data_IF_378588501585
#
_entry.id   IF_378588501585
#
_cell.length_a   1.000
_cell.length_b   1.000
_cell.length_c   1.000
_cell.angle_alpha   90.00
_cell.angle_beta   90.00
_cell.angle_gamma   90.00
#
_symmetry.space_group_name_H-M   'P 1'
#
loop_
_entity.id
_entity.type
_entity.pdbx_description
1 polymer ?
#
# COMPACT_ATOMS: atom_id res chain seq x y z
N UNK A 1 42.16 -14.81 18.66
CA UNK A 1 41.77 -15.50 19.93
C UNK A 1 40.04 -14.99 19.88
N UNK A 2 39.78 -15.99 19.22
CA UNK A 2 38.27 -16.03 18.83
C UNK A 2 37.41 -16.42 20.25
N UNK A 3 36.78 -15.95 21.14
CA UNK A 3 35.84 -15.78 22.48
C UNK A 3 35.10 -16.81 21.28
N UNK A 4 34.56 -18.05 21.32
CA UNK A 4 33.50 -18.70 21.36
C UNK A 4 32.39 -18.01 22.60
N UNK A 5 31.95 -16.98 21.52
CA UNK A 5 30.39 -16.43 22.60
C UNK A 5 29.06 -17.55 22.45
N UNK A 6 29.21 -18.78 23.58
CA UNK A 6 27.62 -19.54 22.79
C UNK A 6 26.61 -18.26 22.38
N UNK A 7 26.50 -18.63 21.43
CA UNK A 7 24.86 -17.94 21.11
C UNK A 7 24.04 -18.20 21.89
N UNK A 8 23.63 -17.17 22.87
CA UNK A 8 22.09 -16.73 23.70
C UNK A 8 21.25 -17.93 23.38
N UNK A 9 20.55 -18.15 24.63
CA UNK A 9 19.38 -19.55 24.58
C UNK A 9 18.53 -18.64 23.89
N UNK A 10 17.91 -19.94 22.39
CA UNK A 10 16.76 -19.23 22.15
C UNK A 10 16.18 -19.92 22.98
N UNK A 11 14.53 -18.63 22.85
CA UNK A 11 13.49 -18.98 23.88
C UNK A 11 12.16 -19.44 22.75
N UNK A 12 12.24 -20.92 22.74
CA UNK A 12 11.31 -21.32 21.80
C UNK A 12 9.86 -21.00 22.59
N UNK A 13 9.12 -21.03 23.62
CA UNK A 13 8.09 -21.01 24.12
C UNK A 13 7.90 -19.46 23.30
N UNK A 14 8.25 -18.26 23.46
CA UNK A 14 8.08 -17.19 23.09
C UNK A 14 8.16 -17.49 21.22
N UNK A 15 8.90 -18.21 20.80
CA UNK A 15 8.63 -17.88 18.99
C UNK A 15 8.10 -19.35 19.29
N UNK A 16 7.22 -19.58 19.46
CA UNK A 16 5.84 -20.56 19.33
C UNK A 16 4.63 -19.41 19.55
N UNK A 17 4.91 -18.75 20.52
CA UNK A 17 3.73 -17.52 20.65
C UNK A 17 3.95 -16.86 19.73
N UNK A 18 5.09 -16.20 18.96
CA UNK A 18 5.32 -15.12 18.24
C UNK A 18 4.55 -15.95 17.03
N UNK A 19 4.75 -17.33 16.67
CA UNK A 19 3.65 -18.16 15.19
C UNK A 19 2.57 -17.49 15.67
N UNK A 20 1.40 -18.20 16.45
CA UNK A 20 0.55 -18.08 16.67
C UNK A 20 -0.02 -16.92 16.50
N UNK A 21 0.54 -15.84 17.32
CA UNK A 21 -0.09 -14.60 17.02
C UNK A 21 -0.01 -13.95 15.70
N UNK A 22 1.18 -14.52 15.05
CA UNK A 22 1.35 -14.57 13.46
C UNK A 22 -0.04 -14.70 12.56
N UNK A 23 -0.50 -15.88 13.18
CA UNK A 23 -1.57 -16.91 11.97
C UNK A 23 -2.73 -16.14 13.12
N UNK A 24 -3.06 -15.58 14.13
CA UNK A 24 -4.30 -14.70 14.82
C UNK A 24 -4.28 -13.17 13.72
N UNK A 25 -2.93 -13.06 13.91
CA UNK A 25 -3.05 -11.43 12.88
C UNK A 25 -3.07 -11.31 11.30
N UNK A 26 -3.03 -12.52 10.92
CA UNK A 26 -3.30 -12.75 9.53
C UNK A 26 -4.96 -13.08 9.32
N UNK A 27 -5.44 -14.08 10.05
CA UNK A 27 -7.06 -13.66 10.12
C UNK A 27 -7.59 -12.68 10.32
N UNK A 28 -7.34 -11.65 11.40
CA UNK A 28 -7.72 -10.65 11.58
C UNK A 28 -7.51 -9.70 10.47
N UNK A 29 -6.53 -9.65 10.02
CA UNK A 29 -6.60 -8.47 8.34
C UNK A 29 -7.51 -9.34 7.53
N UNK A 30 -7.68 -10.58 7.29
CA UNK A 30 -8.32 -10.85 6.43
C UNK A 30 -10.29 -10.62 6.56
N UNK A 31 -10.23 -10.40 8.11
CA UNK A 31 -11.61 -9.80 8.50
C UNK A 31 -11.87 -8.50 8.05
N UNK A 32 -10.23 -7.95 8.57
CA UNK A 32 -10.94 -6.12 8.30
C UNK A 32 -10.57 -5.56 6.96
N UNK A 33 -10.03 -6.89 5.34
CA UNK A 33 -10.02 -6.48 4.09
C UNK A 33 -11.62 -6.85 3.64
N UNK A 34 -12.22 -8.01 4.78
CA UNK A 34 -13.40 -8.28 4.34
C UNK A 34 -14.45 -7.26 4.47
N UNK A 35 -14.16 -6.54 5.94
CA UNK A 35 -14.75 -5.42 6.50
C UNK A 35 -14.69 -4.19 5.01
N UNK A 36 -13.50 -3.94 4.98
CA UNK A 36 -13.54 -2.76 3.73
C UNK A 36 -14.15 -3.18 2.24
N UNK A 37 -14.17 -4.23 2.02
CA UNK A 37 -14.73 -4.82 1.06
C UNK A 37 -15.87 -4.92 0.58
N UNK A 38 -16.58 -4.95 2.27
CA UNK A 38 -18.47 -5.17 2.33
C UNK A 38 -18.91 -3.06 2.43
N UNK A 39 -17.62 -2.48 3.25
CA UNK A 39 -17.95 -1.16 3.07
C UNK A 39 -18.31 -0.47 1.42
N UNK A 40 -17.11 -0.62 0.85
CA UNK A 40 -16.94 -0.29 -0.52
C UNK A 40 -18.33 -1.18 -1.64
N UNK A 41 -18.43 -2.29 -1.39
CA UNK A 41 -19.63 -3.02 -1.72
C UNK A 41 -21.08 -1.89 -1.59
N UNK A 42 -21.64 -2.12 -0.15
CA UNK A 42 -22.56 -0.95 0.65
C UNK A 42 -22.42 -0.02 -0.07
N UNK A 43 -21.46 0.57 -0.26
CA UNK A 43 -21.83 2.44 -0.45
C UNK A 43 -21.57 2.38 -2.18
N UNK A 44 -21.70 1.63 -2.88
CA UNK A 44 -22.13 1.37 -4.10
C UNK A 44 -22.94 0.66 -4.60
N UNK A 45 -23.91 -0.06 -4.04
CA UNK A 45 -25.24 -0.14 -4.18
C UNK A 45 -26.01 0.97 -3.46
N UNK A 46 -25.92 1.35 -2.62
CA UNK A 46 -26.24 2.83 -1.69
C UNK A 46 -26.44 3.81 -3.15
N UNK A 47 -25.19 4.29 -3.88
CA UNK A 47 -25.12 5.28 -4.82
C UNK A 47 -25.80 4.80 -6.22
N UNK A 48 -25.77 4.00 -6.30
CA UNK A 48 -26.63 3.20 -7.37
C UNK A 48 -27.77 3.44 -7.73
N UNK A 49 -28.64 2.59 -5.95
CA UNK A 49 -29.80 2.95 -5.59
C UNK A 49 -30.25 4.38 -5.67
N UNK A 50 -29.34 5.78 -5.16
CA UNK A 50 -29.83 6.68 -5.57
C UNK A 50 -29.71 7.57 -7.02
N UNK A 51 -28.77 6.97 -7.97
CA UNK A 51 -28.84 7.45 -9.04
C UNK A 51 -30.13 6.76 -10.08
N UNK A 52 -30.34 5.85 -9.80
CA UNK A 52 -31.89 4.85 -10.37
C UNK A 52 -33.02 5.89 -9.55
N UNK A 53 -33.08 6.39 -8.18
CA UNK A 53 -34.38 6.98 -7.83
C UNK A 53 -34.29 8.41 -8.45
N UNK A 54 -33.25 8.81 -8.81
CA UNK A 54 -32.86 10.44 -9.35
C UNK A 54 -33.09 10.45 -10.54
N UNK A 55 -32.79 9.31 -11.53
CA UNK A 55 -33.13 8.81 -13.23
C UNK A 55 -34.98 8.82 -12.95
N UNK A 56 -35.24 8.44 -12.11
CA UNK A 56 -37.07 7.75 -12.23
C UNK A 56 -37.44 9.37 -11.84
N UNK A 57 -36.97 10.07 -10.76
CA UNK A 57 -38.03 11.72 -10.58
C UNK A 57 -37.69 12.14 -11.68
N UNK A 58 -36.18 12.33 -12.75
CA UNK A 58 -36.10 12.81 -14.14
C UNK A 58 -37.42 12.70 -14.94
N UNK A 59 -37.33 10.95 -14.80
CA UNK A 59 -38.39 10.92 -16.00
C UNK A 59 -39.67 11.12 -15.84
N UNK A 60 -40.27 11.49 -14.90
CA UNK A 60 -41.00 11.69 -14.16
C UNK A 60 -41.16 13.15 -14.62
N UNK A 61 -40.68 14.11 -13.88
CA UNK A 61 -40.48 15.34 -14.28
C UNK A 61 -40.96 15.72 -15.67
N UNK A 62 -40.20 15.02 -16.74
CA UNK A 62 -39.99 14.89 -18.27
C UNK A 62 -41.80 14.63 -18.60
N UNK A 63 -41.74 13.35 -17.97
CA UNK A 63 -43.61 13.27 -18.06
C UNK A 63 -44.92 14.43 -17.71
N UNK A 64 -44.28 14.94 -16.80
CA UNK A 64 -45.56 16.10 -16.37
C UNK A 64 -45.13 16.91 -17.39
N UNK A 65 -44.12 17.38 -17.47
CA UNK A 65 -43.65 18.76 -18.65
C UNK A 65 -43.87 18.11 -19.82
N UNK A 66 -44.06 17.23 -20.86
CA UNK A 66 -44.88 16.57 -21.65
C UNK A 66 -46.07 17.01 -21.91
N UNK A 67 -47.17 17.23 -20.89
CA UNK A 67 -48.28 17.80 -20.86
C UNK A 67 -48.09 18.61 -21.13
N UNK A 68 -47.47 19.85 -21.10
CA UNK A 68 -47.45 21.40 -21.41
C UNK A 68 -46.65 21.42 -22.76
N UNK A 69 -47.42 22.00 -23.87
CA UNK A 69 -46.28 22.05 -25.43
C UNK A 69 -45.17 23.34 -24.83
N UNK A 70 -44.23 22.90 -25.45
CA UNK A 70 -43.35 23.43 -26.34
C UNK A 70 -41.53 23.42 -26.56
N UNK A 71 -41.02 23.21 -27.36
CA UNK A 71 -39.27 23.02 -27.99
C UNK A 71 -38.82 24.44 -27.32
N UNK A 72 -38.05 24.05 -26.72
CA UNK A 72 -36.67 24.25 -27.00
C UNK A 72 -35.60 24.28 -25.91
N UNK A 73 -34.86 22.83 -25.83
CA UNK A 73 -34.03 22.17 -24.50
C UNK A 73 -33.01 21.56 -24.29
N UNK A 74 -33.05 20.78 -25.62
CA UNK A 74 -31.92 19.46 -26.28
C UNK A 74 -30.23 19.85 -25.83
N UNK A 75 -30.15 21.18 -25.03
CA UNK A 75 -28.83 21.23 -24.78
C UNK A 75 -28.54 21.45 -23.34
N UNK A 76 -29.66 22.35 -22.32
CA UNK A 76 -29.28 22.71 -20.97
C UNK A 76 -29.43 21.75 -19.90
N UNK A 77 -29.99 20.30 -20.29
CA UNK A 77 -30.48 19.08 -19.85
C UNK A 77 -28.83 17.93 -19.72
N UNK A 78 -27.84 18.49 -20.81
CA UNK A 78 -26.92 18.04 -20.54
C UNK A 78 -25.82 18.86 -19.57
N UNK A 79 -25.91 20.04 -20.29
CA UNK A 79 -25.07 20.95 -18.54
C UNK A 79 -25.33 20.69 -17.41
N UNK A 80 -26.59 20.60 -16.78
CA UNK A 80 -27.08 20.03 -15.57
C UNK A 80 -26.90 18.74 -15.34
N UNK A 81 -26.76 18.16 -15.86
CA UNK A 81 -26.25 16.64 -16.25
C UNK A 81 -24.57 16.46 -15.69
N UNK A 82 -24.18 17.63 -16.05
CA UNK A 82 -22.38 17.10 -15.87
C UNK A 82 -22.39 18.07 -15.13
N UNK A 83 -22.98 18.78 -14.22
CA UNK A 83 -22.27 19.63 -13.22
C UNK A 83 -23.20 18.49 -11.65
N UNK A 84 -24.58 17.57 -11.90
CA UNK A 84 -24.72 16.75 -10.55
C UNK A 84 -23.85 15.41 -11.10
N UNK A 85 -22.23 15.43 -11.61
CA UNK A 85 -21.94 14.37 -11.86
C UNK A 85 -21.02 14.08 -10.63
N UNK A 86 -21.36 13.51 -9.40
CA UNK A 86 -21.37 13.34 -7.95
C UNK A 86 -20.05 14.24 -7.21
N UNK A 87 -20.42 14.86 -6.46
CA UNK A 87 -19.92 15.46 -5.38
C UNK A 87 -18.86 14.39 -4.93
N UNK A 88 -17.99 14.33 -5.06
CA UNK A 88 -17.03 13.35 -4.15
C UNK A 88 -16.77 13.30 -2.72
N UNK A 89 -17.57 11.94 -2.45
CA UNK A 89 -17.80 11.76 -1.22
C UNK A 89 -16.82 11.61 -0.05
N UNK A 90 -15.42 12.09 -0.72
CA UNK A 90 -14.18 12.17 0.16
C UNK A 90 -13.69 13.69 -1.17
N UNK A 91 -13.17 14.62 0.05
CA UNK A 91 -12.72 15.34 -0.80
C UNK A 91 -11.30 15.70 -1.37
N UNK A 92 -11.07 16.58 -2.42
CA UNK A 92 -10.14 15.91 -2.71
C UNK A 92 -8.37 16.50 -1.51
N UNK A 93 -9.07 17.23 -0.58
CA UNK A 93 -8.36 17.27 0.22
C UNK A 93 -8.03 16.27 1.48
N UNK A 94 -8.70 15.13 1.11
CA UNK A 94 -8.91 13.66 1.72
C UNK A 94 -9.17 13.94 3.39
N UNK A 95 -10.04 15.14 3.69
CA UNK A 95 -10.26 15.44 4.52
C UNK A 95 -11.07 14.58 5.16
N UNK A 96 -11.72 14.78 6.76
CA UNK A 96 -12.84 13.82 7.74
C UNK A 96 -13.88 14.89 7.57
N UNK A 97 -15.12 14.51 6.61
CA UNK A 97 -16.45 15.34 6.01
C UNK A 97 -17.22 14.24 6.97
N UNK A 98 -18.58 15.20 7.34
CA UNK A 98 -19.45 14.23 7.87
C UNK A 98 -20.18 12.80 7.08
N UNK A 99 -20.08 13.32 5.62
CA UNK A 99 -20.65 11.86 4.77
C UNK A 99 -19.58 10.89 5.31
N UNK A 100 -17.73 11.06 5.56
CA UNK A 100 -17.24 9.88 5.38
C UNK A 100 -17.16 9.43 7.46
N UNK A 101 -17.94 10.30 7.92
CA UNK A 101 -17.91 9.86 9.44
C UNK A 101 -19.39 9.01 9.47
N UNK A 102 -20.15 8.77 8.46
CA UNK A 102 -21.17 7.80 8.35
C UNK A 102 -21.65 6.45 8.06
N UNK A 103 -19.77 6.11 7.47
CA UNK A 103 -19.30 5.05 7.45
C UNK A 103 -18.94 4.06 8.32
N UNK A 104 -19.59 3.33 9.20
CA UNK A 104 -19.73 2.69 10.31
C UNK A 104 -18.92 1.40 10.23
N UNK A 105 -18.94 1.03 9.05
CA UNK A 105 -18.69 -0.23 8.39
C UNK A 105 -17.06 -0.11 8.31
N UNK A 106 -16.60 0.74 7.35
CA UNK A 106 -15.36 1.55 8.03
C UNK A 106 -14.95 2.15 9.13
N UNK A 107 -15.15 1.91 10.26
CA UNK A 107 -14.61 2.80 11.38
C UNK A 107 -14.41 1.38 12.06
N UNK A 108 -15.71 0.49 11.95
CA UNK A 108 -15.24 -0.75 12.53
C UNK A 108 -13.78 -1.50 12.11
N UNK A 109 -13.92 -1.51 10.71
CA UNK A 109 -12.50 -1.88 9.97
C UNK A 109 -11.26 -1.48 10.72
N UNK A 110 -11.94 0.36 10.89
CA UNK A 110 -9.82 0.70 11.42
C UNK A 110 -10.11 0.37 12.65
N UNK A 111 -10.95 -0.34 13.70
CA UNK A 111 -10.60 -0.72 14.99
C UNK A 111 -10.26 -2.21 15.20
N UNK A 112 -10.50 -2.22 13.98
CA UNK A 112 -10.07 -3.82 13.87
C UNK A 112 -8.75 -4.29 13.28
N UNK A 113 -8.90 -3.24 12.43
CA UNK A 113 -6.93 -2.79 11.76
C UNK A 113 -5.87 -2.35 13.04
N UNK A 114 -6.05 -1.76 14.05
CA UNK A 114 -5.42 -1.57 15.01
C UNK A 114 -5.50 -2.49 15.95
N UNK A 115 -6.30 -3.84 16.27
CA UNK A 115 -6.11 -4.71 16.62
C UNK A 115 -5.09 -5.82 15.90
N UNK A 116 -5.35 -6.01 14.98
CA UNK A 116 -4.71 -6.57 13.95
C UNK A 116 -2.86 -6.42 13.98
N UNK A 117 -2.76 -4.73 13.99
CA UNK A 117 -1.89 -4.28 13.99
C UNK A 117 -1.30 -4.77 15.64
N UNK A 118 -1.88 -4.74 16.80
CA UNK A 118 -1.45 -4.91 18.04
C UNK A 118 -0.87 -6.58 17.95
N UNK A 119 -1.72 -7.32 17.65
CA UNK A 119 -1.43 -8.42 17.52
C UNK A 119 -0.49 -8.73 17.15
N UNK A 120 -0.24 -8.33 15.28
CA UNK A 120 1.12 -8.61 14.48
C UNK A 120 2.38 -8.09 15.36
N UNK A 121 2.03 -6.62 16.20
CA UNK A 121 3.26 -6.14 16.60
C UNK A 121 3.83 -7.01 17.75
N UNK A 122 2.93 -7.80 18.42
CA UNK A 122 3.35 -8.69 19.56
C UNK A 122 4.32 -10.17 19.35
N UNK A 123 3.59 -10.24 17.99
CA UNK A 123 4.36 -11.45 16.98
C UNK A 123 5.49 -11.20 16.70
N UNK A 124 5.93 -10.24 15.81
CA UNK A 124 7.27 -9.53 15.57
C UNK A 124 7.96 -9.45 17.03
N UNK A 125 7.37 -8.52 17.94
CA UNK A 125 8.55 -8.29 18.86
C UNK A 125 8.70 -9.39 19.98
N UNK A 126 7.72 -10.42 20.17
CA UNK A 126 7.86 -11.97 20.26
C UNK A 126 9.04 -12.62 19.88
N UNK A 127 9.12 -12.39 18.47
CA UNK A 127 10.16 -13.04 17.74
C UNK A 127 11.42 -12.22 18.20
N UNK A 128 11.41 -10.94 17.93
CA UNK A 128 12.57 -10.54 18.24
C UNK A 128 13.52 -11.00 19.58
N UNK A 129 12.41 -10.49 21.15
CA UNK A 129 12.96 -11.25 22.09
C UNK A 129 13.62 -12.78 22.35
N UNK A 130 12.23 -13.81 21.54
CA UNK A 130 13.20 -14.82 21.68
C UNK A 130 14.32 -15.22 20.79
N UNK A 131 14.46 -14.41 19.97
CA UNK A 131 16.28 -14.72 18.86
C UNK A 131 17.02 -13.47 19.78
N UNK A 132 17.23 -12.94 21.15
CA UNK A 132 17.69 -11.63 21.13
C UNK A 132 18.11 -10.34 20.18
N UNK A 133 17.69 -10.35 19.07
CA UNK A 133 17.63 -9.80 17.72
C UNK A 133 16.31 -9.25 17.14
N UNK A 134 17.15 -8.24 16.14
CA UNK A 134 16.43 -7.72 15.27
C UNK A 134 15.63 -9.09 14.18
N UNK A 135 13.84 -9.17 14.07
CA UNK A 135 13.16 -10.00 13.16
C UNK A 135 13.48 -9.83 11.83
N UNK A 136 14.86 -9.94 11.30
CA UNK A 136 14.99 -9.55 9.83
C UNK A 136 16.37 -10.81 9.21
N UNK A 137 16.16 -11.36 9.78
CA UNK A 137 17.12 -12.89 9.17
C UNK A 137 16.76 -13.72 7.93
N UNK A 138 15.73 -13.52 7.46
CA UNK A 138 15.48 -14.17 6.86
C UNK A 138 14.17 -13.97 6.18
N UNK A 139 13.18 -14.76 5.30
CA UNK A 139 11.89 -14.33 3.95
C UNK A 139 10.91 -14.05 4.85
N UNK A 140 10.59 -15.11 6.07
CA UNK A 140 9.82 -14.73 6.77
C UNK A 140 9.31 -13.49 8.03
N UNK A 141 10.60 -13.56 8.22
CA UNK A 141 10.63 -12.18 9.24
C UNK A 141 10.93 -10.77 8.65
N UNK A 142 11.48 -10.63 7.13
CA UNK A 142 11.27 -9.47 6.53
C UNK A 142 9.75 -9.32 5.76
N UNK A 143 9.02 -10.22 5.56
CA UNK A 143 7.50 -10.17 4.76
C UNK A 143 6.48 -9.94 6.16
N UNK A 144 6.81 -10.55 7.18
CA UNK A 144 6.05 -10.13 8.44
C UNK A 144 6.52 -8.40 9.38
N UNK A 145 7.67 -8.13 9.18
CA UNK A 145 7.89 -7.28 9.66
C UNK A 145 7.53 -5.69 8.50
N UNK A 146 7.61 -6.07 7.17
CA UNK A 146 7.58 -5.13 6.29
C UNK A 146 5.76 -5.09 6.55
N UNK A 147 4.83 -6.15 6.66
CA UNK A 147 3.51 -6.07 6.92
C UNK A 147 2.89 -5.11 7.98
N UNK A 148 3.52 -5.40 9.27
CA UNK A 148 4.00 -4.89 9.97
C UNK A 148 4.29 -3.33 9.90
N UNK A 149 4.83 -2.78 9.08
CA UNK A 149 5.44 -1.50 8.87
C UNK A 149 4.32 -0.57 8.28
N UNK A 150 3.79 -1.34 6.97
CA UNK A 150 2.87 -1.15 5.86
C UNK A 150 1.48 -0.53 6.83
N UNK A 151 1.26 -1.81 7.39
CA UNK A 151 -0.19 -1.39 8.17
C UNK A 151 0.05 -0.43 9.20
N UNK A 152 1.02 -0.23 10.13
CA UNK A 152 1.46 0.84 10.95
C UNK A 152 1.30 2.37 10.03
N UNK A 153 2.34 2.21 8.95
CA UNK A 153 2.38 3.37 8.25
C UNK A 153 0.62 4.06 7.95
N UNK A 154 0.30 3.20 7.19
CA UNK A 154 -1.54 3.24 7.21
C UNK A 154 -1.99 3.93 8.14
N UNK A 155 -2.27 3.29 9.29
CA UNK A 155 -2.59 3.64 10.28
C UNK A 155 -2.24 4.77 10.85
N UNK A 156 -0.86 5.50 10.80
CA UNK A 156 -0.65 6.63 10.92
C UNK A 156 -0.99 7.63 9.82
N UNK A 157 -0.74 7.61 8.18
CA UNK A 157 -1.57 7.67 7.29
C UNK A 157 -3.13 8.43 7.44
N UNK A 158 -3.80 7.61 7.99
CA UNK A 158 -5.08 7.41 8.39
C UNK A 158 -5.11 8.77 9.52
N UNK A 159 -4.86 9.04 10.54
CA UNK A 159 -4.80 9.88 11.39
C UNK A 159 -4.62 11.25 10.90
N UNK A 160 -3.80 11.61 9.98
CA UNK A 160 -3.95 13.24 9.18
C UNK A 160 -4.91 12.95 8.18
N UNK A 161 -5.01 11.67 7.65
CA UNK A 161 -6.04 11.93 6.27
C UNK A 161 -6.73 10.74 6.11
N UNK A 162 -8.33 11.45 5.93
CA UNK A 162 -9.21 10.45 5.49
C UNK A 162 -9.14 9.04 4.60
N UNK A 163 -7.98 8.14 4.50
CA UNK A 163 -7.68 7.14 3.62
C UNK A 163 -8.07 5.81 3.81
N UNK A 164 -9.10 5.61 4.22
CA UNK A 164 -10.31 4.69 4.68
C UNK A 164 -10.75 3.91 3.39
N UNK A 165 -10.69 4.83 2.14
CA UNK A 165 -11.11 3.99 1.12
C UNK A 165 -10.08 3.06 0.43
N UNK A 166 -8.46 3.10 1.02
CA UNK A 166 -7.56 2.66 0.54
C UNK A 166 -7.30 0.87 1.47
N UNK A 167 -8.03 0.53 2.62
CA UNK A 167 -8.40 0.06 3.56
C UNK A 167 -8.50 -1.09 2.97
N UNK A 168 -9.43 -1.76 2.18
CA UNK A 168 -9.67 -3.00 1.70
C UNK A 168 -7.84 -2.99 0.52
N UNK A 169 -7.30 -2.32 -0.07
CA UNK A 169 -6.08 -2.80 -0.76
C UNK A 169 -4.91 -2.80 0.09
N UNK A 170 -5.10 -2.16 1.13
CA UNK A 170 -3.72 -2.23 2.38
C UNK A 170 -3.66 -3.76 3.18
N UNK A 171 -5.35 -3.61 3.92
CA UNK A 171 -5.22 -5.14 4.36
C UNK A 171 -5.02 -6.37 3.41
N UNK A 172 -5.96 -6.03 2.51
CA UNK A 172 -5.55 -7.10 1.39
C UNK A 172 -4.12 -7.86 1.04
N UNK A 173 -3.20 -6.23 0.85
CA UNK A 173 -1.67 -6.70 0.84
C UNK A 173 -1.12 -7.03 1.33
N UNK A 174 -1.42 -6.76 2.85
CA UNK A 174 -1.08 -7.13 4.13
C UNK A 174 -1.22 -8.78 4.69
N UNK A 175 -2.27 -8.81 3.57
CA UNK A 175 -2.86 -10.41 4.20
C UNK A 175 -2.07 -11.27 3.37
N UNK A 176 -2.17 -10.67 2.17
CA UNK A 176 -1.12 -11.46 1.08
C UNK A 176 0.33 -11.84 1.83
N UNK A 177 0.97 -10.48 1.81
CA UNK A 177 2.15 -11.08 2.82
C UNK A 177 2.40 -11.38 3.59
N UNK A 178 1.40 -11.93 4.60
CA UNK A 178 1.19 -12.17 5.54
C UNK A 178 0.99 -13.95 5.33
N UNK A 179 0.12 -14.38 4.35
CA UNK A 179 -0.47 -15.88 3.79
C UNK A 179 1.35 -16.09 3.49
N UNK A 180 1.61 -15.27 2.20
CA UNK A 180 3.03 -15.49 1.92
C UNK A 180 4.61 -15.78 2.79
N UNK A 181 4.30 -14.87 4.10
CA UNK A 181 5.54 -15.21 5.02
C UNK A 181 5.16 -17.01 5.12
N UNK A 182 3.78 -16.70 6.10
CA UNK A 182 3.52 -18.38 7.02
C UNK A 182 3.63 -19.54 5.88
N UNK A 183 2.55 -19.21 4.68
CA UNK A 183 2.61 -20.93 3.94
C UNK A 183 4.00 -20.84 2.91
N UNK A 184 4.10 -19.63 2.64
CA UNK A 184 5.77 -19.67 1.12
C UNK A 184 6.90 -20.28 2.24
N UNK A 185 6.85 -19.30 3.03
CA UNK A 185 8.28 -19.37 4.02
C UNK A 185 8.34 -19.53 5.40
N UNK A 186 7.96 -20.83 5.93
CA UNK A 186 7.83 -21.36 7.17
C UNK A 186 9.12 -21.54 7.98
N UNK A 187 10.02 -20.12 8.57
CA UNK A 187 11.01 -20.67 9.56
C UNK A 187 11.13 -20.64 10.78
N UNK A 188 11.60 -21.96 11.49
CA UNK A 188 11.44 -21.27 12.94
C UNK A 188 12.49 -20.37 13.27
N UNK A 189 12.43 -19.97 14.50
CA UNK A 189 13.16 -18.87 14.88
C UNK A 189 14.34 -19.53 14.81
N UNK A 190 15.37 -18.18 14.77
CA UNK A 190 17.37 -18.96 14.69
C UNK A 190 17.98 -17.59 15.08
N UNK A 191 19.05 -18.11 15.22
CA UNK A 191 20.50 -17.12 15.11
C UNK A 191 20.90 -16.63 13.50
N UNK A 192 21.00 -15.30 13.44
CA UNK A 192 21.37 -14.61 12.42
C UNK A 192 22.47 -15.42 11.74
N UNK A 193 23.13 -15.74 10.62
CA UNK A 193 24.24 -15.92 9.83
C UNK A 193 25.23 -14.35 10.38
N UNK A 194 26.68 -14.58 10.55
CA UNK A 194 27.78 -13.73 10.65
C UNK A 194 27.25 -12.54 9.65
N UNK A 195 27.41 -12.80 8.38
CA UNK A 195 27.36 -11.36 7.61
C UNK A 195 25.76 -10.57 8.28
N UNK A 196 24.81 -10.70 8.84
CA UNK A 196 23.85 -10.23 9.13
C UNK A 196 24.12 -9.50 10.87
N UNK A 197 25.17 -9.66 11.54
CA UNK A 197 25.62 -9.15 12.42
C UNK A 197 25.99 -7.90 12.59
N UNK A 198 25.54 -7.16 12.09
CA UNK A 198 25.70 -5.63 12.27
C UNK A 198 24.64 -4.58 12.25
N UNK A 199 25.26 -3.56 12.94
CA UNK A 199 24.48 -2.14 13.08
C UNK A 199 24.15 -1.41 12.43
N UNK A 200 24.57 -1.90 10.70
CA UNK A 200 24.33 -1.29 9.63
C UNK A 200 23.12 -1.99 9.02
N UNK A 201 22.63 -3.13 8.93
CA UNK A 201 21.72 -3.82 8.62
C UNK A 201 20.41 -3.24 9.51
N UNK A 202 20.72 -2.81 10.20
CA UNK A 202 19.49 -2.19 11.13
C UNK A 202 18.77 -0.99 10.56
N UNK A 203 19.83 -0.55 10.41
CA UNK A 203 19.54 1.20 9.98
C UNK A 203 19.43 0.69 8.54
N UNK A 204 20.12 -0.35 7.31
CA UNK A 204 19.66 -0.05 6.27
C UNK A 204 18.37 -1.01 5.82
N UNK A 205 18.06 -1.82 6.73
CA UNK A 205 16.81 -2.81 6.33
C UNK A 205 15.82 -1.71 6.96
N UNK A 206 15.21 -1.48 8.22
CA UNK A 206 14.52 -0.18 8.86
C UNK A 206 14.11 0.94 7.68
N UNK A 207 15.23 1.64 6.93
CA UNK A 207 14.52 3.02 6.02
C UNK A 207 14.83 2.44 4.54
N UNK A 208 14.52 1.28 4.29
CA UNK A 208 14.32 0.14 3.14
C UNK A 208 12.99 -0.06 2.99
N UNK A 209 12.54 -1.36 4.57
CA UNK A 209 10.92 -1.35 4.77
C UNK A 209 9.99 0.02 4.71
N UNK A 210 10.30 0.56 5.83
CA UNK A 210 10.20 1.87 5.62
C UNK A 210 9.46 2.76 4.21
N UNK A 211 10.46 2.76 3.45
CA UNK A 211 10.31 3.75 2.04
C UNK A 211 9.57 2.65 1.08
N UNK A 212 9.45 1.50 1.59
CA UNK A 212 8.93 0.39 0.68
C UNK A 212 7.06 0.51 1.19
N UNK A 213 7.43 1.14 1.98
CA UNK A 213 6.06 0.96 2.42
C UNK A 213 4.90 2.35 2.26
N UNK A 214 5.75 3.21 2.34
CA UNK A 214 5.38 4.61 1.37
C UNK A 214 5.39 4.51 -0.39
N UNK A 215 6.04 3.13 -0.72
CA UNK A 215 5.93 3.40 -2.04
C UNK A 215 4.67 2.24 -2.30
N UNK A 216 4.23 1.67 -1.59
CA UNK A 216 2.96 0.90 -1.84
C UNK A 216 1.63 1.03 -1.40
N UNK A 217 2.02 2.29 -0.26
CA UNK A 217 -0.15 3.25 -0.27
C UNK A 217 0.53 4.33 -1.75
N UNK A 218 1.53 4.56 -2.13
CA UNK A 218 1.66 5.57 -3.58
C UNK A 218 1.20 4.55 -4.34
N UNK A 219 1.76 3.32 -4.65
CA UNK A 219 1.12 2.23 -5.96
C UNK A 219 -0.28 2.19 -5.74
N UNK A 220 -0.66 2.05 -4.50
CA UNK A 220 -2.52 2.15 -4.48
C UNK A 220 -3.18 3.20 -4.59
N UNK A 221 -2.78 4.54 -4.22
CA UNK A 221 -3.10 6.27 -5.24
C UNK A 221 -3.18 5.71 -6.61
N UNK A 222 -1.60 5.32 -7.19
CA UNK A 222 -1.49 5.45 -8.78
C UNK A 222 -2.77 4.93 -9.17
N UNK A 223 -2.84 3.05 -8.85
CA UNK A 223 -3.98 2.53 -9.44
C UNK A 223 -5.41 2.81 -9.53
N UNK A 224 -5.83 3.77 -8.36
CA UNK A 224 -7.23 4.22 -8.56
C UNK A 224 -7.42 5.48 -9.01
N UNK A 225 -5.76 6.17 -8.79
CA UNK A 225 -5.89 7.34 -10.06
C UNK A 225 -6.07 6.85 -11.31
N UNK A 226 -5.25 6.20 -12.00
CA UNK A 226 -5.31 5.33 -13.38
C UNK A 226 -7.31 4.42 -13.66
N UNK A 227 -7.76 4.02 -12.44
CA UNK A 227 -9.42 4.02 -12.66
C UNK A 227 -10.49 5.37 -12.67
N UNK A 228 -9.63 6.18 -12.19
CA UNK A 228 -11.04 6.99 -11.59
C UNK A 228 -10.68 8.06 -13.29
N UNK A 229 -9.30 8.00 -13.94
CA UNK A 229 -9.07 8.59 -15.17
C UNK A 229 -9.60 7.93 -16.15
N UNK A 230 -9.94 6.77 -16.32
CA UNK A 230 -10.80 5.78 -17.02
C UNK A 230 -11.95 6.38 -16.74
N UNK A 231 -12.84 6.12 -15.62
CA UNK A 231 -14.11 6.61 -15.66
C UNK A 231 -14.30 7.47 -15.79
N UNK A 232 -13.68 8.36 -15.64
CA UNK A 232 -14.48 10.29 -15.75
C UNK A 232 -14.00 9.97 -17.68
N UNK A 233 -13.02 9.78 -18.38
CA UNK A 233 -13.00 9.33 -19.80
C UNK A 233 -14.56 8.67 -20.40
N UNK A 234 -14.81 7.53 -19.59
CA UNK A 234 -16.10 6.62 -19.88
C UNK A 234 -17.79 7.95 -19.86
N UNK A 235 -16.87 8.46 -18.68
CA UNK A 235 -18.14 9.06 -18.58
C UNK A 235 -18.84 10.56 -19.76
N UNK A 236 -17.22 11.02 -19.98
CA UNK A 236 -17.03 12.18 -20.95
C UNK A 236 -17.71 11.61 -22.02
N UNK A 237 -17.14 10.34 -21.95
CA UNK A 237 -17.64 9.57 -23.64
C UNK A 237 -19.55 9.05 -23.80
N UNK A 238 -20.26 9.64 -22.85
CA UNK A 238 -21.61 9.45 -22.51
C UNK A 238 -22.06 7.94 -22.32
N UNK A 239 -20.87 7.32 -21.97
CA UNK A 239 -21.03 5.59 -21.44
C UNK A 239 -21.59 6.10 -20.05
N UNK A 240 -22.24 4.84 -19.74
CA UNK A 240 -22.89 4.50 -18.22
C UNK A 240 -21.39 4.03 -17.40
N UNK A 241 -21.82 4.78 -16.11
CA UNK A 241 -20.84 4.58 -15.16
C UNK A 241 -20.84 3.53 -14.33
N UNK A 242 -20.12 2.51 -14.49
CA UNK A 242 -19.62 1.34 -14.93
C UNK A 242 -19.08 1.00 -13.16
N UNK A 243 -18.90 1.85 -12.46
CA UNK A 243 -18.01 1.90 -10.70
C UNK A 243 -18.27 3.14 -10.30
N UNK A 244 -19.37 3.03 -9.74
CA UNK A 244 -19.85 4.12 -8.78
C UNK A 244 -19.37 4.15 -7.53
N UNK A 245 -19.27 3.26 -7.00
CA UNK A 245 -18.01 3.00 -5.58
C UNK A 245 -16.98 4.12 -5.96
N UNK A 246 -16.23 4.24 -6.94
CA UNK A 246 -15.21 5.42 -7.21
C UNK A 246 -15.56 6.67 -7.03
N UNK A 247 -16.61 6.82 -6.97
CA UNK A 247 -17.15 8.67 -6.08
C UNK A 247 -16.87 8.82 -4.85
N UNK A 248 -16.60 7.51 -3.88
CA UNK A 248 -16.22 7.17 -2.59
C UNK A 248 -14.37 8.03 -2.44
N UNK A 249 -13.71 7.30 -3.79
CA UNK A 249 -12.01 8.08 -4.19
C UNK A 249 -12.55 9.42 -4.39
N UNK A 250 -11.13 10.28 -3.64
CA UNK A 250 -10.86 11.20 -4.50
C UNK A 250 -10.76 11.58 -5.81
N UNK A 251 -10.66 12.76 -6.30
CA UNK A 251 -10.47 12.97 -7.60
C UNK A 251 -8.93 12.18 -8.04
N UNK A 252 -8.95 12.15 -9.60
CA UNK A 252 -7.48 11.66 -10.01
C UNK A 252 -6.38 12.75 -9.85
N UNK A 253 -6.84 13.89 -9.68
CA UNK A 253 -5.32 14.89 -9.41
C UNK A 253 -4.98 15.29 -7.69
N UNK A 254 -6.30 15.31 -7.08
CA UNK A 254 -5.82 15.01 -5.60
C UNK A 254 -4.79 13.35 -5.38
N UNK A 255 -5.31 12.57 -6.15
CA UNK A 255 -4.81 10.99 -5.55
C UNK A 255 -3.55 11.00 -6.17
N UNK A 256 -2.64 11.82 -7.32
CA UNK A 256 -1.49 11.99 -7.70
C UNK A 256 -0.83 13.03 -7.23
N UNK A 257 -1.16 14.06 -6.41
CA UNK A 257 -0.50 14.85 -5.93
C UNK A 257 -0.05 14.68 -4.44
N UNK A 258 -0.47 13.82 -3.85
CA UNK A 258 -0.90 12.89 -2.72
C UNK A 258 0.73 11.71 -3.04
N UNK A 259 -0.07 11.03 -3.87
CA UNK A 259 0.95 10.17 -4.39
C UNK A 259 2.55 10.18 -4.97
N UNK A 260 2.91 11.63 -5.54
CA UNK A 260 4.17 12.34 -4.95
C UNK A 260 5.10 12.59 -4.36
N UNK A 261 3.76 13.51 -3.02
CA UNK A 261 4.34 13.81 -2.12
C UNK A 261 4.80 12.63 -1.26
N UNK A 262 4.36 11.49 -1.23
CA UNK A 262 4.88 10.07 -0.79
C UNK A 262 6.03 9.38 -1.38
N UNK A 263 5.88 9.30 -2.76
CA UNK A 263 7.40 9.14 -3.58
C UNK A 263 8.58 9.37 -3.38
N UNK A 264 8.30 10.99 -3.38
CA UNK A 264 9.26 12.48 -2.75
C UNK A 264 10.00 11.40 -1.45
N UNK A 265 8.88 11.33 -0.50
CA UNK A 265 9.91 10.68 0.88
C UNK A 265 10.12 9.68 0.56
N UNK A 266 9.22 8.72 0.22
CA UNK A 266 10.09 7.39 -0.26
C UNK A 266 11.13 7.04 -1.29
N UNK A 267 11.38 8.26 -2.07
CA UNK A 267 12.81 8.59 -2.95
C UNK A 267 13.57 9.01 -2.12
N UNK A 268 13.97 10.05 -1.11
CA UNK A 268 15.04 10.55 0.05
C UNK A 268 15.28 9.51 0.88
N UNK A 269 14.16 8.73 1.33
CA UNK A 269 14.38 7.68 2.16
C UNK A 269 15.54 6.18 1.36
N UNK A 270 14.71 5.78 0.45
CA UNK A 270 15.61 4.83 -0.85
C UNK A 270 16.98 5.35 -0.94
N UNK A 271 17.15 6.57 -1.24
CA UNK A 271 18.39 7.25 -1.45
C UNK A 271 19.38 6.68 -0.24
N UNK A 272 18.85 6.90 0.72
CA UNK A 272 19.46 6.92 1.66
C UNK A 272 19.70 5.18 2.20
N UNK A 273 18.81 4.05 1.74
CA UNK A 273 18.96 3.13 1.76
C UNK A 273 20.19 2.45 1.18
N UNK A 274 20.28 2.96 -0.45
CA UNK A 274 21.34 2.37 -1.19
C UNK A 274 22.88 2.57 -0.65
N UNK A 275 22.72 3.99 0.05
CA UNK A 275 24.17 4.10 0.42
C UNK A 275 24.44 3.56 1.99
N UNK A 276 23.07 3.59 2.48
CA UNK A 276 23.62 2.42 4.23
C UNK A 276 23.53 1.52 3.71
N UNK A 277 23.34 0.93 2.55
CA UNK A 277 23.44 -0.59 2.13
C UNK A 277 25.18 -0.89 1.38
N UNK A 278 25.67 0.15 0.50
CA UNK A 278 26.98 0.24 0.43
C UNK A 278 27.99 0.06 1.77
N UNK A 279 27.64 0.82 2.77
CA UNK A 279 28.57 0.66 3.94
C UNK A 279 28.66 -0.14 4.37
N UNK A 280 27.37 -1.09 4.56
CA UNK A 280 27.00 -2.44 5.65
C UNK A 280 27.87 -3.54 4.49
N UNK A 281 27.76 -3.32 3.07
CA UNK A 281 28.30 -4.50 2.21
C UNK A 281 30.25 -4.16 2.23
N UNK A 282 30.23 -2.90 2.68
CA UNK A 282 32.05 -2.78 2.68
C UNK A 282 32.36 -3.67 4.41
N UNK A 283 31.36 -3.40 4.89
CA UNK A 283 31.61 -4.23 6.69
C UNK A 283 31.37 -5.93 6.25
N UNK A 284 30.44 -6.15 5.73
CA UNK A 284 29.97 -7.09 5.47
C UNK A 284 31.26 -8.16 4.34
N UNK A 285 31.85 -7.63 3.60
CA UNK A 285 32.36 -8.39 2.36
C UNK A 285 33.81 -7.81 2.23
N UNK A 286 33.80 -6.44 2.77
CA UNK A 286 35.37 -5.79 2.09
C UNK A 286 35.19 -4.53 1.41
N UNK A 287 33.95 -4.87 0.57
CA UNK A 287 33.40 -3.81 -0.93
C UNK A 287 32.07 -2.97 -1.00
N UNK A 288 32.15 -2.26 -1.14
CA UNK A 288 31.24 -1.16 -1.19
C UNK A 288 30.11 -1.83 -1.99
N UNK A 289 30.20 -2.52 -3.14
CA UNK A 289 29.41 -2.43 -4.31
C UNK A 289 30.14 -3.94 -4.86
N UNK A 290 29.17 -4.84 -5.80
CA UNK A 290 29.51 -6.02 -5.90
C UNK A 290 29.01 -6.62 -7.31
N UNK A 291 28.10 -6.11 -7.76
CA UNK A 291 26.79 -5.55 -8.93
C UNK A 291 25.86 -7.17 -8.09
N UNK A 292 25.92 -7.49 -6.95
CA UNK A 292 24.49 -8.87 -6.79
C UNK A 292 23.94 -8.18 -7.13
N UNK A 293 22.38 -8.85 -8.02
CA UNK A 293 21.62 -8.99 -8.04
C UNK A 293 20.31 -7.91 -7.69
N UNK A 294 20.57 -8.12 -5.99
CA UNK A 294 19.61 -6.95 -5.15
C UNK A 294 20.50 -5.36 -4.98
N UNK A 295 21.79 -5.64 -5.14
CA UNK A 295 22.41 -4.65 -5.27
C UNK A 295 21.88 -3.24 -6.75
N UNK A 296 21.98 -4.20 -7.85
CA UNK A 296 21.13 -4.11 -9.30
C UNK A 296 20.29 -3.65 -9.20
N UNK A 297 19.16 -4.33 -8.68
CA UNK A 297 17.93 -4.03 -8.91
C UNK A 297 17.07 -3.04 -7.75
N UNK A 298 18.04 -2.46 -6.77
CA UNK A 298 18.51 -1.36 -5.89
C UNK A 298 18.24 -0.44 -6.48
N UNK A 299 19.19 -0.51 -7.36
CA UNK A 299 19.87 0.65 -8.29
C UNK A 299 18.87 1.45 -9.60
N UNK A 300 18.31 0.30 -10.02
CA UNK A 300 17.29 0.33 -10.62
C UNK A 300 16.11 0.46 -10.43
N UNK A 301 15.49 0.96 -9.05
CA UNK A 301 14.44 1.16 -8.26
C UNK A 301 14.97 2.73 -7.94
N UNK A 302 16.33 3.17 -8.06
CA UNK A 302 16.61 4.25 -7.90
C UNK A 302 16.32 5.57 -8.93
N UNK A 303 16.87 4.46 -9.90
CA UNK A 303 16.40 5.14 -11.30
C UNK A 303 15.51 5.26 -11.82
N UNK A 304 14.39 4.44 -11.81
CA UNK A 304 13.16 4.63 -12.31
C UNK A 304 11.66 5.43 -11.18
N UNK A 305 12.60 5.77 -10.41
CA UNK A 305 11.74 6.94 -9.01
C UNK A 305 13.01 8.24 -9.12
N UNK A 306 13.54 8.30 -9.52
CA UNK A 306 14.53 9.42 -9.85
C UNK A 306 14.04 10.37 -11.69
N UNK A 307 13.71 9.01 -12.66
CA UNK A 307 13.01 9.07 -13.50
C UNK A 307 11.67 9.78 -13.64
N UNK A 308 11.09 9.18 -12.60
CA UNK A 308 9.17 9.44 -12.21
C UNK A 308 9.87 11.19 -11.49
N UNK A 309 10.15 11.54 -10.45
CA UNK A 309 10.40 12.89 -10.05
C UNK A 309 10.86 13.67 -10.58
N UNK A 310 11.85 13.59 -12.07
CA UNK A 310 12.28 14.02 -12.79
C UNK A 310 11.34 14.50 -14.36
N UNK A 311 10.55 13.74 -14.25
CA UNK A 311 9.56 13.62 -15.45
C UNK A 311 8.46 14.44 -15.13
N UNK A 312 8.30 14.58 -13.54
CA UNK A 312 7.09 15.09 -12.83
C UNK A 312 7.31 16.64 -12.82
N UNK A 313 8.75 16.82 -12.21
CA UNK A 313 9.29 18.13 -11.91
C UNK A 313 9.60 19.04 -13.33
N UNK A 314 10.10 18.46 -14.50
CA UNK A 314 10.47 18.85 -15.34
C UNK A 314 9.87 19.07 -16.95
N UNK A 315 9.67 17.45 -16.97
CA UNK A 315 8.56 17.21 -18.10
C UNK A 315 7.17 17.23 -18.29
N UNK A 316 6.75 17.65 -17.32
CA UNK A 316 5.38 18.24 -17.00
C UNK A 316 4.14 16.76 -16.64
N UNK A 317 5.04 15.62 -16.91
CA UNK A 317 3.97 14.38 -16.70
C UNK A 317 2.79 13.98 -15.77
N UNK A 318 2.16 14.47 -16.27
CA UNK A 318 0.79 14.47 -15.21
C UNK A 318 -0.25 13.18 -15.67
N UNK A 319 -1.24 12.80 -14.91
CA UNK A 319 -2.59 11.59 -15.49
C UNK A 319 -1.99 10.28 -15.25
N UNK A 320 -2.05 9.53 -16.63
CA UNK A 320 -2.14 8.16 -16.44
C UNK A 320 -0.87 7.87 -16.59
N UNK A 321 0.43 9.13 -17.43
CA UNK A 321 1.29 8.95 -17.55
C UNK A 321 2.82 8.66 -16.62
N UNK A 322 2.51 9.89 -15.25
CA UNK A 322 2.84 9.44 -14.34
C UNK A 322 2.66 7.86 -13.51
N UNK A 323 1.12 7.96 -13.17
CA UNK A 323 0.79 6.97 -12.58
C UNK A 323 1.22 5.42 -13.06
N UNK A 324 1.33 5.23 -14.29
CA UNK A 324 2.19 3.99 -14.92
C UNK A 324 3.54 4.46 -14.42
N UNK A 325 4.37 5.09 -14.54
CA UNK A 325 6.00 5.32 -14.20
C UNK A 325 6.12 4.90 -12.45
N UNK A 326 5.30 5.72 -11.65
CA UNK A 326 5.24 4.91 -10.36
C UNK A 326 4.77 3.70 -10.08
N UNK A 327 3.90 2.41 -10.84
CA UNK A 327 3.73 1.55 -10.25
C UNK A 327 4.71 0.91 -11.19
N UNK A 328 5.82 1.23 -12.15
CA UNK A 328 6.36 0.50 -12.11
C UNK A 328 7.46 0.50 -11.54
N UNK A 329 7.85 1.51 -10.51
CA UNK A 329 8.47 1.67 -9.91
C UNK A 329 8.48 1.08 -8.45
N UNK A 330 7.06 0.20 -8.25
CA UNK A 330 7.02 -0.32 -7.12
C UNK A 330 6.87 -1.99 -8.05
N UNK A 331 6.39 -2.47 -8.75
CA UNK A 331 7.29 -3.40 -9.24
C UNK A 331 8.12 -4.20 -9.42
N UNK A 332 9.56 -3.00 -9.51
CA UNK A 332 10.66 -2.93 -9.58
C UNK A 332 11.08 -3.45 -7.92
N UNK A 333 10.22 -2.58 -6.83
CA UNK A 333 10.40 -2.62 -5.74
C UNK A 333 9.72 -4.19 -5.35
N UNK A 334 8.30 -4.73 -5.53
CA UNK A 334 8.52 -6.28 -5.37
C UNK A 334 9.11 -7.32 -6.23
N UNK A 335 9.66 -7.03 -7.50
CA UNK A 335 10.66 -7.91 -8.13
C UNK A 335 11.79 -8.33 -7.49
N UNK A 336 12.46 -7.15 -6.82
CA UNK A 336 13.53 -7.15 -6.02
C UNK A 336 13.57 -8.06 -4.82
N UNK A 337 12.37 -7.43 -4.19
CA UNK A 337 11.68 -8.55 -2.87
C UNK A 337 11.69 -9.67 -3.34
N UNK A 338 10.80 -10.10 -4.10
CA UNK A 338 10.72 -11.67 -4.04
C UNK A 338 11.32 -12.26 -5.38
N UNK A 339 11.48 -11.89 -6.53
CA UNK A 339 12.07 -12.47 -7.75
C UNK A 339 13.68 -12.77 -7.34
N UNK A 340 14.08 -11.89 -6.82
CA UNK A 340 15.94 -11.43 -6.43
C UNK A 340 15.97 -12.33 -5.31
N UNK A 341 15.04 -12.47 -4.66
CA UNK A 341 15.22 -13.13 -3.12
C UNK A 341 14.77 -14.60 -3.28
N UNK A 342 14.34 -15.08 -4.12
CA UNK A 342 13.65 -16.47 -4.46
C UNK A 342 15.00 -17.22 -6.29
N UNK A 343 14.73 -16.60 -6.84
CA UNK A 343 14.92 -16.95 -8.28
C UNK A 343 16.61 -17.01 -8.61
N UNK A 344 17.62 -15.72 -7.75
CA UNK A 344 19.01 -15.18 -8.03
C UNK A 344 19.97 -15.34 -7.11
N UNK A 345 20.78 -16.59 -6.98
CA UNK A 345 22.07 -16.80 -6.26
C UNK A 345 22.53 -15.60 -5.95
N UNK A 346 22.83 -14.99 -4.90
CA UNK A 346 24.07 -13.62 -4.46
C UNK A 346 23.97 -13.78 -3.04
N UNK A 347 24.94 -12.71 -3.09
CA UNK A 347 25.33 -12.33 -1.46
C UNK A 347 24.78 -12.55 -0.76
N UNK A 348 23.13 -11.64 -0.69
CA UNK A 348 21.76 -11.93 0.17
C UNK A 348 21.34 -12.27 -0.41
N UNK A 349 21.81 -13.90 -0.80
CA UNK A 349 20.49 -15.44 -0.39
C UNK A 349 20.62 -15.87 0.91
N UNK A 350 21.60 -14.88 1.93
CA UNK A 350 21.35 -15.66 3.17
C UNK A 350 19.64 -15.20 3.92
N UNK A 351 19.01 -14.45 3.24
CA UNK A 351 17.78 -14.57 3.31
C UNK A 351 16.83 -16.12 3.30
N UNK A 352 17.12 -17.21 3.28
CA UNK A 352 16.75 -18.68 3.75
C UNK A 352 15.57 -18.70 3.06
N UNK A 353 15.42 -18.76 2.09
CA UNK A 353 14.13 -19.97 1.58
C UNK A 353 14.14 -21.22 2.33
#
# INVERSE_FOLDING_TARGET
>A
MGSNAALEPINETLGVYSQLFMLLAAMVYMVVFIFFALDLAKTNKSISEMDAAALKEDEKLLVSAGAVTRPARGRRGQEVRADNVGEHIVTDKMEYTKLSSNRKMARIAVVLMCLAVALHGFAVFARAFAANRVPWGNMYEFMSTGALVVSVVYLVALFFKDLRFMGAFISGLVTLMLCGATIGFPTPVGHLVPALQSPWIVIHVSIAVFASALFAISFAMNVLQLMQHSRMKRIADGQPDKMPFMRVVPGAGALENFAYRLNTIGFAMWTFTVIAGAIWAEAAWGRYWGWDPKEVWSFVIWVVYAGYLHARATGGWTGPRSAWLSIIGFLCVVFNFTIVNIFFNGLHSYAGV
#
